data_IF_132826692627
#
_entry.id   IF_132826692627
#
_cell.length_a   1.000
_cell.length_b   1.000
_cell.length_c   1.000
_cell.angle_alpha   90.00
_cell.angle_beta   90.00
_cell.angle_gamma   90.00
#
_symmetry.space_group_name_H-M   'P 1'
#
loop_
_entity.id
_entity.type
_entity.pdbx_description
1 polymer ?
#
# COMPACT_ATOMS: atom_id res chain seq x y z
N UNK A 1 10.73 6.27 45.15
CA UNK A 1 9.46 5.66 45.49
C UNK A 1 8.60 5.72 44.22
N UNK A 2 8.02 4.54 43.65
CA UNK A 2 7.29 4.16 42.25
C UNK A 2 6.16 4.28 42.77
N UNK A 3 5.24 4.96 41.71
CA UNK A 3 3.88 5.12 41.78
C UNK A 3 3.33 3.50 41.00
N UNK A 4 2.25 2.85 41.58
CA UNK A 4 1.76 2.02 40.43
C UNK A 4 0.56 2.68 39.55
N UNK A 5 0.67 1.95 38.22
CA UNK A 5 0.46 2.96 37.36
C UNK A 5 -1.76 1.92 37.53
N UNK A 6 -2.32 2.33 37.26
CA UNK A 6 -3.76 1.79 37.51
C UNK A 6 -4.08 1.27 36.20
N UNK A 7 -3.91 0.10 36.13
CA UNK A 7 -4.66 -0.72 34.58
C UNK A 7 -5.72 -0.95 34.62
N UNK A 8 -7.22 -0.07 34.34
CA UNK A 8 -8.54 -0.53 34.64
C UNK A 8 -8.60 -1.57 33.35
N UNK A 9 -9.28 -2.69 33.86
CA UNK A 9 -9.83 -3.69 33.12
C UNK A 9 -10.83 -3.62 33.11
N UNK A 10 -11.28 -3.45 32.10
CA UNK A 10 -12.42 -3.01 31.36
C UNK A 10 -13.31 -4.46 31.69
N UNK A 11 -13.92 -4.53 32.57
CA UNK A 11 -14.83 -6.12 32.93
C UNK A 11 -16.22 -5.76 32.46
N UNK A 12 -16.40 -6.54 31.00
CA UNK A 12 -17.97 -6.25 30.18
C UNK A 12 -18.59 -6.68 31.22
N UNK A 13 -19.71 -5.50 31.16
CA UNK A 13 -20.88 -6.60 31.67
C UNK A 13 -21.69 -7.48 31.23
N UNK A 14 -22.01 -8.49 31.68
CA UNK A 14 -22.64 -10.01 31.36
C UNK A 14 -23.73 -9.43 30.37
N UNK A 15 -24.64 -8.27 30.56
CA UNK A 15 -25.21 -7.61 29.50
C UNK A 15 -25.05 -6.96 28.14
N UNK A 16 -23.44 -6.93 28.37
CA UNK A 16 -23.12 -6.70 27.13
C UNK A 16 -22.50 -7.75 26.39
N UNK A 17 -22.02 -8.78 27.11
CA UNK A 17 -21.87 -10.14 26.31
C UNK A 17 -22.80 -10.78 25.61
N UNK A 18 -24.04 -10.58 26.27
CA UNK A 18 -25.14 -10.88 25.77
C UNK A 18 -25.92 -10.58 24.51
N UNK A 19 -25.19 -8.91 24.45
CA UNK A 19 -25.62 -8.23 23.19
C UNK A 19 -24.76 -8.27 22.17
N UNK A 20 -23.50 -8.76 22.52
CA UNK A 20 -22.48 -8.97 21.30
C UNK A 20 -23.12 -10.24 20.80
N UNK A 21 -23.06 -11.11 21.46
CA UNK A 21 -23.29 -12.85 21.25
C UNK A 21 -25.11 -12.55 19.93
N UNK A 22 -25.73 -11.74 20.48
CA UNK A 22 -27.20 -11.88 19.81
C UNK A 22 -27.11 -10.93 18.57
N UNK A 23 -25.91 -10.40 18.99
CA UNK A 23 -25.93 -9.04 17.60
C UNK A 23 -26.04 -9.89 16.03
N UNK A 24 -27.30 -9.93 15.11
CA UNK A 24 -27.16 -10.40 13.98
C UNK A 24 -25.86 -9.77 13.15
N UNK A 25 -25.51 -10.94 12.36
CA UNK A 25 -24.08 -10.42 11.36
C UNK A 25 -24.50 -9.73 10.22
N UNK A 26 -23.52 -8.46 10.55
CA UNK A 26 -24.04 -7.99 9.19
C UNK A 26 -24.12 -8.27 7.80
N UNK A 27 -25.13 -7.56 6.87
CA UNK A 27 -25.61 -8.64 5.82
C UNK A 27 -23.93 -8.29 4.75
N UNK A 28 -23.79 -9.93 4.25
CA UNK A 28 -22.83 -9.88 3.14
C UNK A 28 -22.90 -9.40 2.10
N UNK A 29 -22.03 -8.69 1.44
CA UNK A 29 -21.76 -7.72 -0.11
C UNK A 29 -23.08 -8.42 -1.00
N UNK A 30 -22.72 -9.42 -0.91
CA UNK A 30 -24.02 -10.32 -2.21
C UNK A 30 -25.36 -10.20 -1.28
N UNK A 31 -25.62 -10.42 -0.15
CA UNK A 31 -27.04 -10.06 0.23
C UNK A 31 -27.60 -9.05 0.40
N UNK A 32 -26.53 -7.59 0.70
CA UNK A 32 -26.88 -6.45 -0.03
C UNK A 32 -27.34 -6.06 -1.62
N UNK A 33 -26.56 -6.71 -2.61
CA UNK A 33 -27.08 -6.96 -4.14
C UNK A 33 -28.10 -7.29 -4.00
N UNK A 34 -28.65 -8.14 -3.54
CA UNK A 34 -29.89 -9.05 -3.76
C UNK A 34 -30.97 -8.17 -3.13
N UNK A 35 -30.54 -7.41 -2.21
CA UNK A 35 -31.66 -6.63 -1.62
C UNK A 35 -31.75 -5.18 -2.21
N UNK A 36 -31.08 -4.63 -3.28
CA UNK A 36 -30.79 -3.51 -3.92
C UNK A 36 -31.95 -3.80 -4.65
N UNK A 37 -32.66 -2.50 -4.54
CA UNK A 37 -34.01 -2.28 -5.31
C UNK A 37 -34.06 -1.57 -6.98
N UNK A 38 -32.65 -0.97 -6.73
CA UNK A 38 -32.43 -0.28 -8.31
C UNK A 38 -31.09 -0.74 -8.38
N UNK A 39 -30.85 -0.98 -9.44
CA UNK A 39 -29.58 -1.10 -10.73
C UNK A 39 -28.28 -0.17 -10.07
N UNK A 40 -28.76 1.80 -10.02
CA UNK A 40 -27.86 2.33 -9.26
C UNK A 40 -27.52 2.34 -7.90
N UNK A 41 -28.59 1.89 -7.37
CA UNK A 41 -27.88 1.23 -5.70
C UNK A 41 -26.74 -0.20 -5.73
N UNK A 42 -27.28 -0.40 -6.59
CA UNK A 42 -26.12 -1.88 -7.02
C UNK A 42 -24.55 -1.30 -7.29
N UNK A 43 -24.74 -0.30 -8.52
CA UNK A 43 -23.28 0.45 -8.61
C UNK A 43 -22.76 1.24 -7.90
N UNK A 44 -23.45 1.81 -6.96
CA UNK A 44 -22.81 2.27 -5.93
C UNK A 44 -22.30 1.50 -4.56
N UNK A 45 -23.58 0.25 -4.53
CA UNK A 45 -22.45 -0.97 -3.45
C UNK A 45 -21.22 -1.59 -3.71
N UNK A 46 -21.22 -1.48 -5.66
CA UNK A 46 -20.21 -2.21 -5.94
C UNK A 46 -18.61 -0.58 -5.78
N UNK A 47 -18.93 0.40 -6.20
CA UNK A 47 -18.40 0.90 -5.95
C UNK A 47 -17.55 1.40 -4.72
N UNK A 48 -18.66 1.39 -3.43
CA UNK A 48 -18.16 1.22 -2.04
C UNK A 48 -17.87 0.47 -1.80
N UNK A 49 -17.42 -1.13 -2.03
CA UNK A 49 -16.82 -2.24 -1.64
C UNK A 49 -15.48 -2.13 -2.31
N UNK A 50 -15.21 -1.82 -3.93
CA UNK A 50 -14.07 -0.97 -4.48
C UNK A 50 -13.23 0.15 -3.16
N UNK A 51 -14.31 0.87 -2.88
CA UNK A 51 -13.19 1.84 -1.95
C UNK A 51 -13.03 1.59 -0.70
N UNK A 52 -13.28 0.34 0.31
CA UNK A 52 -12.88 -0.09 1.15
C UNK A 52 -11.89 -1.24 1.23
N UNK A 53 -11.30 -1.59 0.04
CA UNK A 53 -10.12 -2.50 0.08
C UNK A 53 -9.19 -1.88 0.30
N UNK A 54 -8.64 -0.44 0.49
CA UNK A 54 -7.63 0.07 0.49
C UNK A 54 -7.79 1.38 1.49
N UNK A 55 -7.47 1.78 2.82
CA UNK A 55 -7.31 2.45 3.64
C UNK A 55 -7.05 3.62 2.59
N UNK A 56 -7.50 4.45 1.93
CA UNK A 56 -7.05 5.75 1.28
C UNK A 56 -6.10 6.47 2.52
N UNK A 57 -4.94 6.44 2.54
CA UNK A 57 -4.07 7.55 3.62
C UNK A 57 -4.89 8.80 3.95
N UNK A 58 -5.33 8.87 4.69
CA UNK A 58 -6.00 10.44 4.89
C UNK A 58 -4.80 11.13 5.18
N UNK A 59 -4.79 12.68 4.46
CA UNK A 59 -4.13 14.13 4.46
C UNK A 59 -3.57 13.92 5.23
N UNK A 60 -2.54 14.30 5.92
CA UNK A 60 -1.40 14.25 7.03
C UNK A 60 -1.31 15.86 7.28
N UNK A 61 -2.02 16.25 7.84
CA UNK A 61 -1.69 17.96 8.30
C UNK A 61 -0.61 18.37 8.08
N UNK A 62 0.47 17.94 8.22
CA UNK A 62 1.79 18.10 8.73
C UNK A 62 2.88 17.95 7.87
N UNK A 63 2.34 17.72 5.83
CA UNK A 63 3.94 17.04 5.15
C UNK A 63 4.63 16.14 5.50
N UNK A 64 4.83 15.60 6.92
CA UNK A 64 4.94 13.98 7.05
C UNK A 64 4.24 12.98 5.77
N UNK A 65 5.04 12.60 5.68
CA UNK A 65 4.26 11.12 4.68
C UNK A 65 3.05 10.34 5.53
N UNK A 66 2.13 9.96 4.84
CA UNK A 66 0.95 9.03 5.72
C UNK A 66 2.15 7.68 6.49
N UNK A 67 1.45 6.99 7.23
CA UNK A 67 1.73 5.86 7.10
C UNK A 67 2.00 4.77 6.69
N UNK A 68 3.14 4.55 6.47
CA UNK A 68 3.95 3.83 5.44
C UNK A 68 2.90 3.63 3.72
N UNK A 69 3.65 4.35 2.86
CA UNK A 69 2.96 4.01 1.94
C UNK A 69 3.82 2.19 1.72
N UNK A 70 3.05 1.68 0.89
CA UNK A 70 3.13 0.28 0.22
C UNK A 70 3.58 0.45 -1.21
N UNK A 71 4.29 -0.50 -1.60
CA UNK A 71 5.03 -0.32 -3.21
C UNK A 71 4.82 -1.79 -3.85
N UNK A 72 4.32 -1.96 -4.88
CA UNK A 72 3.85 -3.26 -5.74
C UNK A 72 4.72 -3.13 -6.37
N UNK A 73 4.92 -4.51 -7.53
CA UNK A 73 5.89 -4.93 -8.06
C UNK A 73 5.22 -3.59 -9.80
N UNK A 74 4.32 -3.62 -9.55
CA UNK A 74 3.89 -2.95 -11.00
C UNK A 74 4.71 -1.24 -10.62
N UNK A 75 5.00 -0.58 -9.78
CA UNK A 75 5.11 0.62 -9.19
C UNK A 75 6.95 0.71 -8.88
N UNK A 76 7.25 -0.22 -9.00
CA UNK A 76 8.92 -0.88 -8.64
C UNK A 76 9.48 -0.93 -10.41
N UNK A 77 8.50 -0.89 -10.98
CA UNK A 77 8.57 -1.85 -12.68
C UNK A 77 8.58 -0.16 -13.26
N UNK A 78 7.83 1.05 -12.78
CA UNK A 78 7.68 1.72 -13.83
C UNK A 78 8.66 2.74 -13.42
N UNK A 79 9.86 2.49 -12.17
CA UNK A 79 10.86 2.99 -11.52
C UNK A 79 11.80 2.23 -12.07
N UNK A 80 11.92 1.68 -13.45
CA UNK A 80 13.08 0.70 -13.70
C UNK A 80 13.47 -0.36 -12.76
N UNK A 81 13.00 -0.97 -11.68
CA UNK A 81 13.12 -2.23 -11.43
C UNK A 81 12.94 -3.49 -12.45
N UNK A 82 13.68 -4.28 -12.01
CA UNK A 82 13.43 -5.74 -13.12
C UNK A 82 13.05 -6.54 -12.10
N UNK A 83 12.48 -8.35 -12.00
CA UNK A 83 12.99 -8.65 -11.07
C UNK A 83 13.98 -9.56 -10.72
N UNK A 84 15.42 -9.51 -11.50
CA UNK A 84 16.67 -9.22 -10.81
C UNK A 84 17.03 -8.27 -9.85
N UNK A 85 16.75 -7.33 -10.08
CA UNK A 85 17.16 -5.84 -9.21
C UNK A 85 16.33 -6.16 -7.70
N UNK A 86 14.76 -6.97 -8.42
CA UNK A 86 14.08 -7.05 -6.78
C UNK A 86 14.59 -8.09 -6.16
N UNK A 87 15.00 -8.81 -6.89
CA UNK A 87 15.88 -9.94 -5.91
C UNK A 87 17.02 -9.68 -5.07
N UNK A 88 17.99 -9.04 -6.18
CA UNK A 88 19.08 -8.69 -5.35
C UNK A 88 19.53 -7.31 -4.92
N UNK A 89 18.87 -6.49 -4.63
CA UNK A 89 19.05 -5.15 -3.71
C UNK A 89 17.65 -4.84 -3.01
N UNK A 90 16.66 -5.57 -2.84
CA UNK A 90 15.26 -5.33 -1.83
C UNK A 90 15.71 -6.64 -1.01
N UNK A 91 15.40 -6.20 0.61
CA UNK A 91 14.84 -7.22 1.05
C UNK A 91 13.86 -8.18 1.03
N UNK A 92 13.47 -9.39 1.83
CA UNK A 92 12.30 -10.13 1.36
C UNK A 92 10.89 -8.65 1.56
N UNK A 93 9.54 -9.27 0.99
CA UNK A 93 8.45 -8.52 1.03
C UNK A 93 8.44 -8.34 2.54
N UNK A 94 8.42 -6.91 2.57
CA UNK A 94 7.86 -6.53 4.21
C UNK A 94 6.08 -7.17 4.35
N UNK A 95 5.48 -6.71 3.51
CA UNK A 95 3.85 -7.16 4.11
C UNK A 95 3.39 -8.40 2.08
N UNK A 96 2.39 -8.65 2.54
CA UNK A 96 1.87 -9.38 1.47
C UNK A 96 0.19 -9.23 1.25
N UNK A 97 -0.40 -8.56 0.09
CA UNK A 97 -1.94 -7.97 -0.19
C UNK A 97 -2.22 -9.29 -1.02
N UNK A 98 -3.48 -9.93 -0.23
CA UNK A 98 -4.52 -10.73 -0.93
C UNK A 98 -5.09 -9.60 -2.44
N UNK A 99 -4.59 -10.98 -3.41
CA UNK A 99 -5.03 -10.42 -4.76
C UNK A 99 -6.23 -10.11 -4.63
N UNK A 100 -6.85 -8.74 -5.30
CA UNK A 100 -8.37 -8.23 -5.37
C UNK A 100 -8.89 -9.41 -6.36
N UNK A 101 -7.76 -9.24 -7.30
CA UNK A 101 -8.67 -9.84 -8.71
C UNK A 101 -8.93 -11.64 -9.02
N UNK A 102 -8.07 -11.95 -8.13
CA UNK A 102 -8.26 -13.48 -7.93
C UNK A 102 -8.10 -14.30 -6.57
N UNK A 103 -9.50 -14.72 -6.56
CA UNK A 103 -8.80 -15.64 -5.08
C UNK A 103 -7.95 -16.85 -5.24
N UNK A 104 -6.98 -17.59 -4.86
CA UNK A 104 -6.30 -18.28 -4.63
C UNK A 104 -4.56 -17.84 -5.41
N UNK A 105 -4.64 -16.86 -5.56
CA UNK A 105 -3.22 -16.58 -6.22
C UNK A 105 -1.78 -16.27 -5.06
N UNK A 106 -1.10 -16.73 -5.48
CA UNK A 106 0.14 -16.07 -4.66
C UNK A 106 -0.13 -14.71 -4.25
N UNK A 107 -0.20 -14.52 -2.68
CA UNK A 107 -0.39 -13.11 -2.38
C UNK A 107 0.37 -12.02 -3.04
N UNK A 108 0.36 -10.78 -3.23
CA UNK A 108 1.32 -9.64 -4.00
C UNK A 108 2.30 -9.42 -3.08
N UNK A 109 3.83 -9.23 -3.24
CA UNK A 109 4.48 -8.92 -2.05
C UNK A 109 4.91 -6.83 -2.21
N UNK A 110 4.60 -6.65 -1.09
CA UNK A 110 4.37 -5.53 -0.88
C UNK A 110 6.33 -4.68 -0.09
N UNK A 111 6.60 -4.21 -0.53
CA UNK A 111 7.77 -3.26 0.14
C UNK A 111 7.46 -1.48 0.59
N UNK A 112 8.26 -1.01 1.48
CA UNK A 112 7.90 0.07 2.10
C UNK A 112 8.35 1.27 1.11
N UNK A 113 7.99 1.94 0.88
CA UNK A 113 8.43 3.66 0.14
C UNK A 113 10.20 3.70 1.08
N UNK A 114 10.09 3.79 2.58
CA UNK A 114 11.18 3.98 3.03
C UNK A 114 12.57 2.79 2.44
N UNK A 115 11.88 1.47 2.71
CA UNK A 115 13.02 0.54 2.01
C UNK A 115 13.28 0.77 0.70
N UNK A 116 12.59 1.15 -0.47
CA UNK A 116 13.24 0.88 -1.79
C UNK A 116 13.80 2.64 -1.64
N UNK A 117 13.75 3.97 -1.10
CA UNK A 117 14.09 4.84 -0.89
C UNK A 117 15.80 4.71 -0.65
N UNK A 118 15.67 3.95 0.65
CA UNK A 118 16.90 3.91 0.75
C UNK A 118 18.15 2.77 0.22
N UNK A 119 17.46 2.12 -0.96
CA UNK A 119 18.09 1.65 -1.44
C UNK A 119 18.00 1.80 -2.90
N UNK A 120 17.44 3.00 -3.54
CA UNK A 120 17.35 4.01 -4.29
C UNK A 120 18.49 5.32 -3.84
N UNK A 121 18.57 5.58 -2.88
CA UNK A 121 19.60 6.31 -2.37
C UNK A 121 21.23 5.44 -2.36
N UNK A 122 21.40 4.25 -2.75
CA UNK A 122 22.73 3.77 -2.79
C UNK A 122 23.69 4.26 -3.82
N UNK A 123 24.79 4.42 -4.50
CA UNK A 123 25.50 4.61 -5.79
C UNK A 123 25.61 2.74 -6.51
N UNK A 124 25.90 2.05 -5.21
CA UNK A 124 25.38 0.33 -6.35
C UNK A 124 24.32 0.63 -7.16
N UNK A 125 22.81 0.61 -6.30
CA UNK A 125 21.84 0.97 -6.93
C UNK A 125 21.69 1.71 -8.41
N UNK A 126 22.58 3.02 -8.22
CA UNK A 126 21.96 4.03 -9.24
C UNK A 126 23.23 3.43 -10.45
N UNK A 127 24.44 2.93 -10.19
CA UNK A 127 25.22 2.23 -10.99
C UNK A 127 24.95 1.12 -12.08
N UNK A 128 23.63 0.42 -11.21
CA UNK A 128 23.21 -0.84 -10.92
C UNK A 128 22.31 -0.24 -12.63
N UNK A 129 21.36 0.60 -12.05
CA UNK A 129 20.51 1.48 -12.77
C UNK A 129 20.22 1.77 -14.23
N UNK A 130 21.54 2.66 -14.45
CA UNK A 130 22.12 3.32 -15.42
C UNK A 130 22.32 2.51 -16.45
N UNK A 131 23.11 1.11 -15.92
CA UNK A 131 23.51 0.26 -17.20
C UNK A 131 22.63 -0.99 -17.41
N UNK A 132 21.53 -0.83 -16.51
CA UNK A 132 20.44 -1.80 -17.12
C UNK A 132 19.42 -0.94 -17.84
N UNK A 133 19.66 0.59 -17.98
CA UNK A 133 18.78 0.98 -18.73
C UNK A 133 19.02 1.12 -20.09
N UNK A 134 20.59 2.07 -19.77
CA UNK A 134 21.58 1.63 -21.42
C UNK A 134 21.38 0.54 -21.94
N UNK A 135 21.34 -0.78 -21.32
CA UNK A 135 21.18 -1.98 -22.20
C UNK A 135 20.02 -2.12 -22.85
N UNK A 136 18.71 -1.52 -21.99
CA UNK A 136 17.27 -2.10 -22.66
C UNK A 136 17.37 -0.50 -23.25
N UNK A 137 18.44 0.13 -24.33
CA UNK A 137 17.48 1.59 -24.99
C UNK A 137 16.80 2.23 -24.39
N UNK A 138 16.32 2.25 -22.96
CA UNK A 138 15.26 3.21 -22.75
C UNK A 138 15.21 3.93 -21.51
N UNK A 139 14.60 5.21 -20.96
CA UNK A 139 14.49 5.98 -19.86
C UNK A 139 13.82 5.96 -18.63
N UNK A 140 14.27 6.27 -17.52
CA UNK A 140 13.08 6.02 -16.58
C UNK A 140 11.78 7.53 -17.48
N UNK A 141 12.29 8.23 -18.03
CA UNK A 141 10.59 8.94 -18.86
C UNK A 141 9.53 7.64 -19.38
N UNK A 142 10.22 7.03 -19.99
CA UNK A 142 9.46 6.39 -21.47
C UNK A 142 8.47 4.90 -20.20
N UNK A 143 9.20 4.69 -19.33
CA UNK A 143 8.76 4.23 -18.36
C UNK A 143 7.74 4.59 -17.59
N UNK A 144 8.19 5.73 -17.51
CA UNK A 144 6.46 6.73 -16.49
C UNK A 144 5.34 7.04 -17.57
N UNK A 145 5.83 7.22 -18.75
CA UNK A 145 4.93 7.79 -20.39
C UNK A 145 4.04 6.57 -20.58
N UNK A 146 4.68 4.91 -20.33
CA UNK A 146 3.62 3.79 -20.54
C UNK A 146 2.85 3.47 -19.39
N UNK A 147 2.88 4.43 -18.56
CA UNK A 147 1.67 4.14 -17.66
C UNK A 147 0.42 4.60 -18.27
N UNK A 148 -0.36 3.56 -18.23
CA UNK A 148 -1.73 4.04 -18.48
C UNK A 148 -2.75 3.84 -17.17
N UNK A 149 -3.84 4.77 -17.36
CA UNK A 149 -4.90 4.95 -15.89
C UNK A 149 -4.88 5.74 -14.99
N UNK A 150 -5.65 6.61 -15.00
CA UNK A 150 -5.37 7.57 -13.97
C UNK A 150 -5.61 7.34 -12.24
N UNK A 151 -6.25 6.31 -12.04
CA UNK A 151 -5.80 5.41 -10.97
C UNK A 151 -4.87 4.72 -10.76
N UNK A 152 -3.40 4.48 -11.41
CA UNK A 152 -2.34 3.76 -11.24
C UNK A 152 -1.46 4.89 -10.97
N UNK A 153 -1.87 5.80 -12.61
CA UNK A 153 -0.93 7.13 -12.19
C UNK A 153 -1.12 8.24 -11.09
N UNK A 154 -1.76 8.10 -10.38
CA UNK A 154 -2.33 8.66 -8.48
C UNK A 154 -1.11 7.87 -7.41
N UNK A 155 -1.72 6.75 -8.13
CA UNK A 155 -0.35 5.76 -6.68
C UNK A 155 0.58 6.06 -6.91
N UNK A 156 1.08 5.66 -8.24
CA UNK A 156 2.58 5.95 -8.78
C UNK A 156 3.23 7.17 -8.47
N UNK A 157 2.77 8.39 -8.73
CA UNK A 157 2.71 9.52 -8.06
C UNK A 157 2.53 10.30 -6.29
N UNK A 158 2.21 9.04 -5.61
CA UNK A 158 2.46 8.77 -4.27
C UNK A 158 3.04 8.61 -3.40
N UNK A 159 3.39 7.35 -4.63
CA UNK A 159 4.69 6.45 -4.28
C UNK A 159 5.88 7.37 -4.86
N UNK A 160 6.50 7.93 -5.80
CA UNK A 160 7.49 8.62 -6.04
C UNK A 160 7.69 9.68 -5.20
N UNK A 161 6.85 10.20 -4.87
CA UNK A 161 7.15 11.22 -3.55
C UNK A 161 7.56 10.97 -2.01
N UNK A 162 6.81 9.93 -1.63
CA UNK A 162 7.30 9.15 -0.69
C UNK A 162 8.66 8.77 -0.73
N UNK A 163 8.61 7.92 -1.93
CA UNK A 163 10.34 7.00 -1.69
C UNK A 163 11.14 8.80 -2.52
N UNK A 164 10.88 10.07 -2.75
CA UNK A 164 11.90 10.74 -2.87
C UNK A 164 11.91 11.60 -1.56
N UNK A 165 11.14 11.41 -0.65
CA UNK A 165 11.53 12.03 1.00
C UNK A 165 12.65 10.88 1.29
N UNK A 166 12.23 10.02 1.45
CA UNK A 166 13.14 8.46 2.38
C UNK A 166 14.56 8.55 1.36
N UNK A 167 14.89 9.09 0.14
CA UNK A 167 16.37 9.18 -0.71
C UNK A 167 16.68 10.16 0.42
N UNK A 168 16.56 11.03 -0.04
CA UNK A 168 16.76 12.80 0.64
C UNK A 168 16.93 12.67 2.25
N UNK A 169 16.34 12.02 2.99
CA UNK A 169 16.40 12.00 4.70
C UNK A 169 17.44 11.28 4.79
N UNK A 170 18.03 10.37 4.01
CA UNK A 170 19.77 9.64 4.11
C UNK A 170 20.74 10.28 4.22
N UNK A 171 20.10 11.65 3.45
CA UNK A 171 21.77 12.98 3.76
C UNK A 171 20.91 13.72 4.46
N UNK A 172 20.35 14.07 5.22
CA UNK A 172 20.26 14.64 6.46
C UNK A 172 20.91 14.26 8.16
N UNK A 173 21.87 12.89 7.86
CA UNK A 173 22.03 12.32 9.00
C UNK A 173 23.84 12.68 9.20
N UNK A 174 24.21 13.81 8.43
CA UNK A 174 25.60 13.68 8.63
C UNK A 174 26.25 14.76 9.24
#
# INVERSE_FOLDING_TARGET
>A
MCQPQNRTRVVLDESEIQRRLTRPKPPTLAERYAQAATPAERDRLYDNGNRRTEPEPGPSRNGRPPSTVWITKPILRTRGWTDAAIREFLPRPERHYSNPHTEGRSPMPLWSARTVGRVEATDEWQRWLARSLDRRGITLQDLTESIRGDAFRRRFQTADKAIAHYQRARFRTR
#
